data_IF_245387646226
#
_entry.id   IF_245387646226
#
_cell.length_a   1.000
_cell.length_b   1.000
_cell.length_c   1.000
_cell.angle_alpha   90.00
_cell.angle_beta   90.00
_cell.angle_gamma   90.00
#
_symmetry.space_group_name_H-M   'P 1'
#
loop_
_entity.id
_entity.type
_entity.pdbx_description
1 polymer ?
#
# COMPACT_ATOMS: atom_id res chain seq x y z
N UNK A 1 -33.31 -3.58 -7.62
CA UNK A 1 -33.56 -2.28 -8.10
C UNK A 1 -32.87 -1.91 -9.03
N UNK A 2 -33.54 -0.91 -9.49
CA UNK A 2 -32.83 -0.83 -11.33
C UNK A 2 -31.70 -0.27 -11.02
N UNK A 3 -30.59 -1.06 -11.71
CA UNK A 3 -29.22 -0.44 -11.74
C UNK A 3 -28.98 1.10 -12.31
N UNK A 4 -30.19 1.44 -12.70
CA UNK A 4 -29.76 3.16 -13.28
C UNK A 4 -29.93 4.33 -12.65
N UNK A 5 -30.28 3.64 -11.46
CA UNK A 5 -30.07 4.81 -10.23
C UNK A 5 -28.79 5.82 -10.07
N UNK A 6 -27.91 4.77 -10.15
CA UNK A 6 -26.45 4.68 -9.82
C UNK A 6 -25.28 4.59 -10.66
N UNK A 7 -25.19 5.09 -11.44
CA UNK A 7 -23.70 5.19 -12.51
C UNK A 7 -24.18 3.87 -13.64
N UNK A 8 -25.06 4.71 -14.41
CA UNK A 8 -25.42 3.70 -15.51
C UNK A 8 -24.35 2.88 -16.73
N UNK A 9 -23.46 2.59 -15.62
CA UNK A 9 -22.00 2.17 -16.64
C UNK A 9 -20.95 1.38 -15.91
N UNK A 10 -21.68 1.47 -14.47
CA UNK A 10 -20.59 0.36 -13.80
C UNK A 10 -20.13 -0.65 -14.26
N UNK A 11 -20.15 -1.83 -15.36
CA UNK A 11 -19.36 -2.69 -16.15
C UNK A 11 -18.59 -1.52 -17.12
N UNK A 12 -18.69 -0.38 -17.67
CA UNK A 12 -18.19 0.15 -18.48
C UNK A 12 -18.17 1.72 -18.23
N UNK A 13 -17.30 2.33 -17.16
CA UNK A 13 -17.47 3.64 -17.23
C UNK A 13 -16.51 4.01 -17.74
N UNK A 14 -16.63 4.53 -19.47
CA UNK A 14 -15.31 4.85 -19.95
C UNK A 14 -14.93 6.51 -19.49
N UNK A 15 -15.56 7.01 -18.48
CA UNK A 15 -15.34 8.20 -18.02
C UNK A 15 -14.47 8.52 -16.99
N UNK A 16 -14.34 7.57 -16.36
CA UNK A 16 -13.20 7.23 -14.95
C UNK A 16 -12.33 6.29 -15.95
N UNK A 17 -10.89 7.28 -15.96
CA UNK A 17 -9.56 6.99 -16.63
C UNK A 17 -9.19 5.77 -15.49
N UNK A 18 -8.68 4.28 -15.80
CA UNK A 18 -8.31 3.38 -15.55
C UNK A 18 -6.40 3.71 -14.66
N UNK A 19 -6.80 4.96 -14.27
CA UNK A 19 -5.69 5.11 -13.23
C UNK A 19 -5.48 4.59 -12.11
N UNK A 20 -5.57 3.22 -11.73
CA UNK A 20 -5.51 2.43 -10.56
C UNK A 20 -4.06 2.55 -9.85
N UNK A 21 -3.31 3.65 -9.54
CA UNK A 21 -2.12 4.03 -9.00
C UNK A 21 -2.57 3.35 -7.24
N UNK A 22 -3.85 3.11 -6.86
CA UNK A 22 -4.08 2.83 -6.05
C UNK A 22 -5.39 1.60 -5.99
N UNK A 23 -4.86 0.45 -5.56
CA UNK A 23 -5.73 -0.77 -5.70
C UNK A 23 -5.95 -1.71 -4.35
N UNK A 24 -7.41 -1.54 -3.88
CA UNK A 24 -8.05 -2.31 -2.80
C UNK A 24 -8.28 -3.71 -3.24
N UNK A 25 -7.99 -4.41 -2.46
CA UNK A 25 -8.36 -6.06 -2.90
C UNK A 25 -8.76 -6.92 -1.76
N UNK A 26 -10.02 -6.69 -1.53
CA UNK A 26 -10.36 -8.18 -0.92
C UNK A 26 -9.96 -9.68 -0.86
N UNK A 27 -9.21 -10.27 -0.29
CA UNK A 27 -8.66 -11.79 -0.73
C UNK A 27 -9.22 -13.05 0.80
N UNK A 28 -9.86 -14.00 0.65
CA UNK A 28 -9.73 -14.45 0.63
C UNK A 28 -8.99 -16.44 0.71
N UNK A 29 -8.29 -16.88 2.13
CA UNK A 29 -7.63 -17.69 1.74
C UNK A 29 -7.89 -19.09 2.62
N UNK A 30 -7.95 -20.44 2.63
CA UNK A 30 -8.23 -21.41 3.32
C UNK A 30 -7.32 -21.43 3.81
N UNK A 31 -7.10 -22.72 4.69
CA UNK A 31 -6.35 -22.79 5.77
C UNK A 31 -5.21 -24.22 5.29
N UNK A 32 -3.95 -23.67 5.23
CA UNK A 32 -3.11 -23.94 4.59
C UNK A 32 -2.49 -23.71 3.04
N UNK A 33 -3.16 -22.49 3.00
CA UNK A 33 -3.26 -21.66 1.45
C UNK A 33 -1.52 -21.04 1.59
N UNK A 34 -0.75 -21.18 0.44
CA UNK A 34 0.55 -20.53 0.36
C UNK A 34 0.57 -19.97 -0.24
N UNK A 35 1.14 -18.87 -0.45
CA UNK A 35 1.39 -17.56 -1.42
C UNK A 35 3.25 -17.69 -1.57
N UNK A 36 3.66 -18.06 -2.23
CA UNK A 36 5.38 -18.24 -2.60
C UNK A 36 6.06 -16.87 -2.34
N UNK A 37 7.24 -17.24 -1.87
CA UNK A 37 8.00 -15.66 -1.64
C UNK A 37 7.96 -15.16 -2.88
N UNK A 38 7.33 -13.79 -2.95
CA UNK A 38 7.65 -12.73 -3.98
C UNK A 38 8.50 -11.30 -3.96
N UNK A 39 8.34 -10.52 -4.78
CA UNK A 39 8.68 -9.42 -4.51
C UNK A 39 7.82 -8.64 -4.42
N UNK A 40 7.68 -7.74 -3.63
CA UNK A 40 6.37 -6.22 -3.48
C UNK A 40 6.94 -5.36 -4.88
N UNK A 41 5.70 -5.29 -5.71
CA UNK A 41 6.23 -4.86 -7.11
C UNK A 41 5.64 -2.87 -6.87
N UNK A 42 4.80 -3.13 -5.40
CA UNK A 42 4.52 -1.48 -4.96
C UNK A 42 4.28 -1.46 -3.46
N UNK A 43 4.05 -0.45 -2.60
CA UNK A 43 3.82 -0.78 -1.47
C UNK A 43 2.79 -1.36 -1.14
N UNK A 44 2.55 -2.05 -0.33
CA UNK A 44 1.29 -2.71 0.19
C UNK A 44 1.09 -2.24 1.97
N UNK A 45 -0.27 -2.29 2.13
CA UNK A 45 -0.25 -2.64 3.87
C UNK A 45 -1.56 -3.98 3.58
N UNK A 46 -1.53 -4.54 4.45
CA UNK A 46 -2.29 -5.74 4.61
C UNK A 46 -3.37 -5.70 5.95
N UNK A 47 -4.72 -5.46 5.90
CA UNK A 47 -5.63 -6.14 7.08
C UNK A 47 -6.23 -6.63 6.96
N UNK A 48 -5.76 -7.47 8.17
CA UNK A 48 -6.54 -8.71 9.20
C UNK A 48 -7.98 -8.66 9.37
N UNK A 49 -8.98 -9.29 8.25
CA UNK A 49 -10.30 -9.20 9.32
C UNK A 49 -10.38 -10.39 9.82
N UNK A 50 -10.40 -11.77 9.32
CA UNK A 50 -10.46 -12.30 9.82
C UNK A 50 -9.45 -14.04 10.11
N UNK A 51 -8.94 -14.48 10.95
CA UNK A 51 -7.97 -15.53 10.98
C UNK A 51 -6.55 -15.17 11.92
N UNK A 52 -5.40 -16.39 11.07
CA UNK A 52 -3.99 -16.06 11.15
C UNK A 52 -3.60 -16.09 9.88
N UNK A 53 -2.58 -15.53 9.50
CA UNK A 53 -1.67 -15.24 8.60
C UNK A 53 -0.39 -15.22 9.16
N UNK A 54 0.47 -16.20 8.95
CA UNK A 54 1.71 -16.36 8.95
C UNK A 54 2.84 -15.28 7.71
N UNK A 55 3.24 -14.24 8.65
CA UNK A 55 3.97 -13.51 7.45
C UNK A 55 5.55 -13.77 7.24
N UNK A 56 6.41 -14.03 6.58
CA UNK A 56 7.63 -14.15 6.58
C UNK A 56 8.68 -12.96 5.32
N UNK A 57 8.70 -12.09 6.23
CA UNK A 57 9.42 -10.78 5.08
C UNK A 57 10.80 -10.08 5.72
N UNK A 58 11.44 -9.75 5.30
CA UNK A 58 12.35 -8.93 5.92
C UNK A 58 12.01 -7.98 6.99
N UNK A 59 11.08 -6.96 6.83
CA UNK A 59 10.49 -6.54 8.24
C UNK A 59 9.40 -6.78 9.01
N UNK A 60 8.94 -8.23 8.85
CA UNK A 60 8.17 -9.10 9.96
C UNK A 60 8.35 -10.77 9.45
N UNK A 61 9.75 -10.81 10.23
CA UNK A 61 9.99 -12.37 10.19
C UNK A 61 9.40 -12.99 11.09
N UNK A 62 8.96 -14.49 10.06
CA UNK A 62 8.44 -15.12 11.18
C UNK A 62 7.11 -14.95 11.88
N UNK A 63 6.26 -13.60 12.10
CA UNK A 63 5.31 -13.18 12.22
C UNK A 63 4.17 -13.58 12.33
N UNK A 64 2.79 -13.62 12.86
CA UNK A 64 1.38 -14.15 13.09
C UNK A 64 0.96 -12.16 13.34
N UNK A 65 0.02 -12.23 11.84
CA UNK A 65 -0.59 -11.12 11.80
C UNK A 65 -2.65 -11.67 12.08
N UNK A 66 -2.73 -11.55 12.87
CA UNK A 66 -4.29 -11.47 13.72
C UNK A 66 -5.30 -10.52 12.93
N UNK A 67 -6.43 -11.14 13.53
CA UNK A 67 -7.78 -10.24 13.55
C UNK A 67 -7.16 -9.03 14.04
N UNK A 68 -7.95 -7.63 13.51
CA UNK A 68 -7.38 -6.33 13.76
C UNK A 68 -6.61 -5.90 13.55
N UNK A 69 -5.20 -6.75 13.29
CA UNK A 69 -3.74 -6.27 13.35
C UNK A 69 -3.85 -5.70 11.23
N UNK A 70 -2.87 -5.03 11.33
CA UNK A 70 -1.93 -4.69 9.86
C UNK A 70 -0.92 -4.20 9.69
N UNK A 71 -0.77 -4.19 8.77
CA UNK A 71 1.12 -4.35 8.66
C UNK A 71 1.78 -3.22 7.43
N UNK A 72 2.95 -3.25 6.83
CA UNK A 72 2.91 -2.29 5.66
C UNK A 72 4.63 -3.06 4.92
N UNK A 73 4.49 -2.81 3.98
CA UNK A 73 5.77 -4.05 3.43
C UNK A 73 5.99 -2.72 2.00
N UNK A 74 6.82 -2.40 2.10
CA UNK A 74 7.79 -1.57 1.31
C UNK A 74 7.72 -2.52 -0.27
N UNK A 75 8.09 -1.34 -1.33
CA UNK A 75 8.48 -2.04 -2.56
C UNK A 75 9.78 -2.57 -2.36
N UNK A 76 9.75 -3.15 -3.05
CA UNK A 76 11.05 -4.28 -3.29
C UNK A 76 11.48 -5.28 -1.91
N UNK A 77 10.56 -5.23 -1.44
CA UNK A 77 10.69 -6.25 -0.27
C UNK A 77 9.93 -7.52 -0.40
N UNK A 78 10.77 -8.57 -0.22
CA UNK A 78 9.95 -10.15 -0.23
C UNK A 78 9.47 -10.25 0.85
N UNK A 79 7.99 -11.07 0.68
CA UNK A 79 7.28 -11.46 1.27
C UNK A 79 6.44 -12.95 0.90
N UNK A 80 6.34 -13.38 2.37
CA UNK A 80 5.76 -15.21 1.58
C UNK A 80 4.40 -15.11 2.71
N UNK A 81 3.50 -15.67 2.44
CA UNK A 81 2.46 -15.76 3.17
C UNK A 81 1.51 -17.83 3.45
N UNK A 82 1.58 -17.95 4.43
CA UNK A 82 1.06 -18.79 5.00
C UNK A 82 -0.11 -19.07 5.92
N UNK A 83 -1.41 -19.16 5.37
CA UNK A 83 -2.87 -19.06 5.96
C UNK A 83 -2.68 -20.31 7.06
N UNK A 84 -2.64 -20.08 8.36
CA UNK A 84 -3.06 -21.20 9.63
C UNK A 84 -4.06 -21.30 9.88
N UNK A 85 -4.84 -20.78 9.29
CA UNK A 85 -6.48 -20.52 9.49
C UNK A 85 -6.78 -20.44 8.35
N UNK A 86 -8.62 -20.55 7.75
CA UNK A 86 -9.10 -20.05 7.21
C UNK A 86 -9.29 -18.40 7.70
N UNK A 87 -8.81 -17.31 6.48
CA UNK A 87 -8.12 -15.88 7.23
C UNK A 87 -9.04 -15.50 5.43
N UNK A 88 -9.52 -13.68 6.03
CA UNK A 88 -10.23 -13.06 5.36
C UNK A 88 -8.94 -11.71 5.53
N UNK A 89 -9.03 -11.04 4.62
CA UNK A 89 -7.83 -9.88 4.73
C UNK A 89 -8.02 -8.66 3.38
N UNK A 90 -7.71 -7.74 3.45
CA UNK A 90 -7.63 -6.52 2.19
C UNK A 90 -5.96 -6.51 2.54
N UNK A 91 -5.71 -6.03 0.74
CA UNK A 91 -4.60 -5.85 0.67
C UNK A 91 -4.73 -4.38 0.28
N UNK A 92 -4.11 -3.51 0.34
CA UNK A 92 -3.86 -1.74 -0.61
C UNK A 92 -2.18 -2.04 -0.70
N UNK A 93 -2.16 -2.00 -2.36
CA UNK A 93 -1.39 -1.27 -2.87
C UNK A 93 -1.19 -0.33 -3.38
N UNK A 94 -0.51 0.19 -3.27
CA UNK A 94 0.09 1.98 -3.51
C UNK A 94 1.38 2.55 -4.05
N UNK A 95 1.56 3.44 -4.81
CA UNK A 95 2.99 3.78 -5.17
C UNK A 95 2.88 5.06 -3.89
N UNK A 96 1.73 5.78 -3.77
CA UNK A 96 1.72 6.79 -2.65
C UNK A 96 0.49 6.98 -2.19
N UNK A 97 0.37 7.36 -0.68
CA UNK A 97 -0.45 7.64 0.01
C UNK A 97 -1.57 8.63 -0.44
N UNK A 98 -2.47 8.42 -1.13
CA UNK A 98 -3.72 9.84 -0.98
C UNK A 98 -4.09 10.55 -0.14
N UNK A 99 -2.78 11.39 0.35
CA UNK A 99 -2.94 12.52 1.44
C UNK A 99 -4.17 13.75 1.27
N UNK A 100 -4.47 13.53 2.71
CA UNK A 100 -5.37 14.72 2.97
C UNK A 100 -4.78 15.98 3.52
N UNK A 101 -3.71 15.28 4.00
CA UNK A 101 -3.11 16.30 4.97
C UNK A 101 -1.05 15.89 4.91
N UNK A 102 -0.62 16.61 4.15
CA UNK A 102 0.97 16.03 3.81
C UNK A 102 1.86 16.86 5.08
N UNK A 103 1.24 17.66 5.30
CA UNK A 103 2.35 18.16 6.24
C UNK A 103 1.95 17.30 7.28
N UNK A 104 1.17 16.75 8.12
CA UNK A 104 0.95 16.14 9.12
C UNK A 104 1.98 14.42 8.56
N UNK A 105 1.65 13.74 7.33
CA UNK A 105 3.03 12.86 6.58
C UNK A 105 4.27 13.62 6.69
N UNK A 106 4.63 14.60 6.41
CA UNK A 106 5.92 14.81 6.74
C UNK A 106 6.94 15.35 7.75
N UNK A 107 5.86 15.36 8.73
CA UNK A 107 6.00 15.27 10.35
C UNK A 107 6.15 13.84 10.67
N UNK A 108 5.64 12.84 10.35
CA UNK A 108 5.85 11.83 10.89
C UNK A 108 7.04 10.87 9.84
N UNK A 109 7.26 11.17 8.72
CA UNK A 109 8.38 10.89 7.71
C UNK A 109 9.93 11.52 8.59
N UNK A 110 9.69 12.48 8.67
CA UNK A 110 11.19 13.26 8.83
C UNK A 110 11.45 12.67 10.08
N UNK A 111 10.59 12.34 11.22
CA UNK A 111 10.95 11.53 12.54
C UNK A 111 10.99 10.44 12.44
N UNK A 112 10.88 9.54 11.19
CA UNK A 112 11.38 8.26 11.56
C UNK A 112 12.25 8.06 11.44
N UNK A 113 12.56 6.69 12.78
CA UNK A 113 14.25 5.78 12.96
C UNK A 113 13.84 4.79 12.60
N UNK A 114 14.68 3.76 12.30
CA UNK A 114 14.56 1.92 12.18
C UNK A 114 14.05 2.21 13.14
N UNK A 115 13.23 1.28 13.29
CA UNK A 115 12.73 0.18 14.59
C UNK A 115 13.74 -0.85 14.57
N UNK A 116 14.00 -1.45 16.56
CA UNK A 116 14.56 -2.42 16.44
C UNK A 116 13.90 -3.72 15.71
N UNK A 117 12.85 -3.48 15.64
CA UNK A 117 11.61 -4.45 15.30
C UNK A 117 10.40 -4.29 15.15
N UNK A 118 9.79 -4.46 14.07
CA UNK A 118 8.37 -4.08 13.41
C UNK A 118 7.58 -4.85 14.29
N UNK A 119 6.70 -4.34 13.92
CA UNK A 119 5.45 -4.87 14.97
C UNK A 119 3.97 -4.44 14.03
N UNK A 120 2.92 -5.59 13.62
CA UNK A 120 1.96 -5.07 13.31
C UNK A 120 0.85 -4.09 14.11
N UNK A 121 0.53 -3.26 13.02
CA UNK A 121 -0.30 -1.84 14.46
C UNK A 121 -1.76 -2.85 14.58
N UNK A 122 -2.23 -2.35 15.25
CA UNK A 122 -3.90 -2.47 15.53
C UNK A 122 -4.94 -1.61 15.43
N UNK A 123 -5.99 -2.39 14.39
CA UNK A 123 -6.82 -1.15 13.80
C UNK A 123 -7.55 -0.91 15.26
N UNK A 124 -7.71 0.86 14.93
CA UNK A 124 -8.87 1.53 15.83
C UNK A 124 -10.06 1.07 15.31
N UNK A 125 -11.61 1.55 16.19
CA UNK A 125 -12.48 1.01 15.86
C UNK A 125 -12.74 1.83 14.62
N UNK A 126 -12.70 3.07 14.19
CA UNK A 126 -13.31 3.41 12.65
C UNK A 126 -12.46 2.62 11.79
N UNK A 127 -11.27 2.55 11.98
CA UNK A 127 -10.61 1.75 10.93
C UNK A 127 -11.04 0.18 10.74
N UNK A 128 -11.17 -0.09 11.46
CA UNK A 128 -11.95 -1.84 11.75
C UNK A 128 -13.55 -1.64 10.92
N UNK A 129 -13.94 -0.56 11.16
CA UNK A 129 -15.43 -0.79 10.42
C UNK A 129 -15.18 -0.26 9.44
N UNK A 130 -14.44 0.63 8.86
CA UNK A 130 -13.72 0.72 7.44
C UNK A 130 -13.61 -0.22 6.50
N UNK A 131 -12.39 -0.80 7.32
CA UNK A 131 -11.95 -2.31 6.39
C UNK A 131 -12.98 -3.92 6.38
N UNK A 132 -13.91 -3.98 7.26
CA UNK A 132 -14.87 -4.76 7.73
C UNK A 132 -15.97 -4.64 6.33
N UNK A 133 -16.52 -2.89 6.54
CA UNK A 133 -17.29 -2.64 5.26
C UNK A 133 -17.02 -2.71 3.72
N UNK A 134 -15.46 -3.38 3.69
CA UNK A 134 -15.31 -2.81 2.39
C UNK A 134 -15.18 -4.37 1.40
N UNK A 135 -15.59 -5.65 2.05
CA UNK A 135 -16.10 -6.57 1.07
C UNK A 135 -17.16 -6.48 0.40
N UNK A 136 -18.38 -6.05 1.05
CA UNK A 136 -19.08 -6.01 0.02
C UNK A 136 -19.11 -5.36 -0.81
N UNK A 137 -17.97 -4.22 -1.30
CA UNK A 137 -18.09 -3.22 -2.49
C UNK A 137 -16.97 -3.94 -3.37
N UNK A 138 -15.89 -4.10 -2.69
CA UNK A 138 -14.60 -4.83 -3.42
C UNK A 138 -15.41 -6.29 -4.37
N UNK A 139 -16.19 -7.00 -3.71
CA UNK A 139 -16.78 -8.01 -4.00
C UNK A 139 -17.80 -7.94 -5.46
N UNK A 140 -18.01 -7.05 -5.85
CA UNK A 140 -18.47 -6.75 -7.47
C UNK A 140 -17.57 -6.88 -8.66
N UNK A 141 -18.62 -7.38 -9.27
CA UNK A 141 -17.39 -6.89 -10.70
C UNK A 141 -16.48 -5.96 -11.21
N UNK A 142 -16.97 -4.60 -10.67
CA UNK A 142 -16.39 -3.58 -11.33
C UNK A 142 -16.64 -2.53 -9.87
N UNK A 143 -16.18 -2.50 -9.41
CA UNK A 143 -16.34 -1.25 -8.20
C UNK A 143 -15.83 0.18 -8.92
N UNK A 144 -16.52 1.22 -8.80
CA UNK A 144 -16.80 2.37 -9.08
C UNK A 144 -15.11 3.20 -8.66
N UNK A 145 -14.22 3.38 -9.81
CA UNK A 145 -12.95 3.37 -9.38
C UNK A 145 -12.83 5.01 -8.19
N UNK A 146 -13.46 6.28 -8.43
CA UNK A 146 -13.67 7.00 -7.80
C UNK A 146 -14.27 6.71 -6.76
N UNK A 147 -15.23 5.65 -6.53
CA UNK A 147 -15.10 4.91 -4.78
C UNK A 147 -14.19 4.90 -4.18
N UNK A 148 -13.48 3.99 -5.18
CA UNK A 148 -12.46 2.98 -4.40
C UNK A 148 -11.69 4.35 -4.21
N UNK A 149 -11.03 5.54 -4.88
CA UNK A 149 -10.19 6.81 -4.42
C UNK A 149 -10.48 7.43 -3.26
N UNK A 150 -11.83 7.56 -3.10
CA UNK A 150 -12.52 8.03 -2.14
C UNK A 150 -12.36 6.89 -0.68
N UNK A 151 -12.48 5.67 -0.86
CA UNK A 151 -12.36 4.95 0.24
C UNK A 151 -10.75 4.94 0.66
N UNK A 152 -9.54 4.59 -0.08
CA UNK A 152 -8.24 5.20 -0.22
C UNK A 152 -7.87 6.20 0.43
N UNK A 153 -8.25 7.36 0.22
CA UNK A 153 -8.30 8.79 1.00
C UNK A 153 -8.76 8.55 2.35
N UNK A 154 -9.74 7.90 2.80
CA UNK A 154 -10.24 8.10 4.24
C UNK A 154 -9.57 6.92 4.99
N UNK A 155 -8.99 5.96 4.52
CA UNK A 155 -7.98 4.62 5.17
C UNK A 155 -6.89 5.77 5.20
N UNK A 156 -5.92 6.22 4.03
CA UNK A 156 -4.69 7.20 4.54
C UNK A 156 -5.04 8.31 5.31
N UNK A 157 -6.51 8.57 5.39
CA UNK A 157 -6.53 9.77 6.95
C UNK A 157 -6.98 9.33 8.00
N UNK A 158 -7.44 8.06 8.02
CA UNK A 158 -7.79 7.49 9.58
C UNK A 158 -6.13 6.63 10.25
N UNK A 159 -5.55 6.53 9.29
CA UNK A 159 -3.95 5.80 9.38
C UNK A 159 -3.16 7.06 9.92
N UNK A 160 -3.13 7.98 9.46
CA UNK A 160 -2.28 9.14 9.79
C UNK A 160 -2.70 10.01 10.82
N UNK A 161 -3.83 10.19 10.48
CA UNK A 161 -4.29 11.40 11.92
C UNK A 161 -5.43 10.42 13.15
N UNK A 162 -5.03 9.37 13.46
CA UNK A 162 -5.66 8.25 14.52
C UNK A 162 -4.50 7.51 15.04
N UNK A 163 -3.19 7.34 14.77
CA UNK A 163 -2.05 7.14 15.97
C UNK A 163 -1.21 7.87 16.53
N UNK A 164 -0.68 7.61 17.35
CA UNK A 164 0.94 8.75 17.85
C UNK A 164 2.12 8.65 16.58
N UNK A 165 2.44 9.83 16.98
CA UNK A 165 3.39 10.04 15.60
C UNK A 165 4.86 9.24 16.17
N UNK A 166 4.93 8.54 17.09
CA UNK A 166 6.18 7.83 17.25
C UNK A 166 5.59 6.80 16.42
N UNK A 167 4.28 5.80 16.45
CA UNK A 167 4.42 4.76 16.48
C UNK A 167 4.16 4.54 14.69
N UNK A 168 3.65 5.66 13.98
CA UNK A 168 3.45 5.96 12.52
C UNK A 168 4.88 5.84 11.94
N UNK A 169 5.89 7.10 13.03
CA UNK A 169 7.18 6.61 12.12
C UNK A 169 7.91 5.94 12.11
N UNK A 170 7.60 4.73 12.87
CA UNK A 170 8.13 3.57 12.90
C UNK A 170 7.32 2.77 11.95
N UNK A 171 6.20 2.77 11.86
CA UNK A 171 5.22 2.36 10.62
C UNK A 171 5.34 2.45 9.11
N UNK A 172 5.71 3.80 9.18
CA UNK A 172 6.25 4.11 7.69
C UNK A 172 7.59 4.08 7.24
N UNK A 173 8.14 3.78 8.58
CA UNK A 173 10.07 3.56 8.17
C UNK A 173 10.00 3.20 7.02
N UNK A 174 10.07 2.17 6.64
CA UNK A 174 10.39 1.24 5.31
C UNK A 174 10.25 1.89 3.74
N UNK A 175 8.75 2.68 4.13
CA UNK A 175 8.51 3.33 2.68
C UNK A 175 9.34 4.92 2.72
N UNK A 176 9.31 5.13 4.08
CA UNK A 176 10.34 6.68 4.15
C UNK A 176 11.88 6.38 3.60
N UNK A 177 12.66 5.44 4.26
CA UNK A 177 13.92 5.14 3.55
C UNK A 177 14.14 4.88 2.27
N UNK A 178 12.80 4.10 1.61
CA UNK A 178 12.73 4.00 0.60
C UNK A 178 12.93 5.29 -0.91
N UNK A 179 12.48 6.27 -0.27
CA UNK A 179 13.11 7.93 -0.82
C UNK A 179 14.22 8.11 -1.00
N UNK A 180 14.40 7.67 -0.07
CA UNK A 180 16.24 8.23 0.67
C UNK A 180 17.21 6.80 -0.52
N UNK A 181 16.56 5.85 -0.60
CA UNK A 181 17.15 4.75 -1.58
C UNK A 181 16.73 4.83 -2.68
N UNK A 182 15.86 5.91 -3.23
CA UNK A 182 15.60 6.57 -4.52
C UNK A 182 16.80 7.11 -4.76
N UNK A 183 17.37 7.85 -4.24
CA UNK A 183 18.96 9.12 -4.15
C UNK A 183 19.99 8.42 -4.61
N UNK A 184 20.01 6.86 -3.72
CA UNK A 184 21.27 6.44 -4.10
C UNK A 184 21.42 5.86 -5.49
N UNK A 185 19.51 5.18 -5.90
CA UNK A 185 19.87 4.25 -6.64
C UNK A 185 19.78 5.30 -7.80
N UNK A 186 19.61 6.18 -7.81
CA UNK A 186 19.92 7.22 -9.19
C UNK A 186 21.01 7.43 -9.59
N UNK A 187 21.68 7.85 -8.23
CA UNK A 187 23.36 8.28 -8.03
C UNK A 187 24.43 7.65 -8.48
N UNK A 188 23.73 6.23 -8.25
CA UNK A 188 24.18 4.99 -8.77
C UNK A 188 24.72 4.60 -9.89
N UNK A 189 23.14 4.81 -10.82
CA UNK A 189 23.11 4.46 -12.29
C UNK A 189 22.62 5.37 -13.09
N UNK A 190 22.63 7.26 -12.79
CA UNK A 190 22.52 7.75 -13.77
C UNK A 190 23.00 7.77 -14.92
N UNK A 191 24.55 7.51 -14.65
CA UNK A 191 25.89 7.36 -16.05
C UNK A 191 25.43 6.02 -17.00
N UNK A 192 24.85 5.23 -16.27
CA UNK A 192 24.68 3.65 -16.81
C UNK A 192 23.56 3.60 -17.66
N UNK A 193 22.70 4.49 -18.19
CA UNK A 193 21.54 4.46 -18.61
C UNK A 193 21.14 5.50 -19.43
N UNK A 194 20.55 5.03 -20.86
CA UNK A 194 20.57 5.92 -21.92
C UNK A 194 18.94 6.61 -21.87
N UNK A 195 18.04 6.72 -21.24
CA UNK A 195 16.98 7.02 -21.28
C UNK A 195 16.41 7.53 -20.17
N UNK A 196 15.01 7.38 -19.57
CA UNK A 196 14.30 7.69 -18.62
C UNK A 196 13.61 6.57 -18.51
N UNK A 197 13.26 5.69 -19.46
CA UNK A 197 12.72 4.58 -19.64
C UNK A 197 13.46 3.06 -19.75
N UNK A 198 14.78 3.17 -19.97
CA UNK A 198 15.78 2.43 -19.26
C UNK A 198 15.75 2.95 -17.75
N UNK A 199 16.15 4.10 -17.31
CA UNK A 199 16.24 4.35 -15.91
C UNK A 199 15.22 3.60 -14.88
N UNK A 200 13.69 4.20 -15.36
CA UNK A 200 12.08 3.54 -14.53
C UNK A 200 12.72 2.08 -14.59
N UNK A 201 12.99 1.50 -15.50
CA UNK A 201 13.03 0.25 -15.85
C UNK A 201 13.94 -0.04 -14.57
N UNK A 202 14.89 -0.05 -14.87
CA UNK A 202 16.15 -0.47 -14.05
C UNK A 202 15.84 -0.40 -12.39
N UNK A 203 15.57 0.52 -12.11
CA UNK A 203 14.81 1.01 -10.55
C UNK A 203 13.35 0.10 -10.53
N UNK A 204 12.68 -0.85 -11.19
CA UNK A 204 11.67 -1.41 -10.74
C UNK A 204 10.40 -0.63 -10.86
N UNK A 205 10.41 0.89 -11.68
CA UNK A 205 9.28 1.47 -11.31
C UNK A 205 8.83 2.02 -12.95
N UNK A 206 7.94 2.19 -13.37
CA UNK A 206 6.62 2.79 -14.01
C UNK A 206 7.64 4.25 -14.66
N UNK A 207 7.75 4.84 -16.02
CA UNK A 207 8.58 6.05 -16.36
C UNK A 207 7.78 7.27 -15.65
N UNK A 208 6.57 7.29 -15.16
CA UNK A 208 5.51 7.96 -14.78
C UNK A 208 5.72 8.31 -13.16
N UNK A 209 5.90 7.25 -12.22
CA UNK A 209 6.93 7.40 -11.02
C UNK A 209 7.75 7.33 -10.97
N UNK A 210 8.97 6.96 -11.78
CA UNK A 210 9.68 7.53 -11.64
C UNK A 210 9.90 9.42 -12.25
N UNK A 211 9.71 9.84 -13.20
CA UNK A 211 9.44 11.17 -13.04
C UNK A 211 9.20 12.11 -11.92
N UNK A 212 8.13 11.49 -11.48
CA UNK A 212 7.74 11.96 -9.82
C UNK A 212 8.28 11.90 -9.12
N UNK A 213 8.90 10.62 -8.75
CA UNK A 213 10.04 10.53 -7.77
C UNK A 213 11.44 11.17 -8.03
N UNK A 214 11.63 11.47 -9.07
CA UNK A 214 12.62 12.14 -9.04
C UNK A 214 12.90 13.95 -9.18
N UNK A 215 11.24 14.37 -9.69
CA UNK A 215 11.00 15.19 -9.52
C UNK A 215 10.72 15.97 -8.09
N UNK A 216 10.41 15.12 -7.37
CA UNK A 216 9.81 15.36 -5.55
C UNK A 216 11.12 15.63 -5.11
N UNK A 217 12.47 14.82 -5.38
CA UNK A 217 13.14 14.47 -4.50
C UNK A 217 14.24 15.47 -5.10
N UNK A 218 14.54 16.15 -6.53
CA UNK A 218 15.44 16.68 -7.24
C UNK A 218 14.86 18.03 -7.31
N UNK A 219 13.37 18.32 -7.23
CA UNK A 219 13.01 19.94 -7.96
C UNK A 219 12.69 20.24 -9.45
N UNK A 220 13.18 19.09 -10.55
CA UNK A 220 13.71 19.33 -11.64
C UNK A 220 13.52 17.99 -12.05
N UNK A 221 13.05 18.33 -13.60
CA UNK A 221 12.47 17.17 -14.38
C UNK A 221 13.52 16.20 -14.50
N UNK A 222 13.25 15.25 -14.80
CA UNK A 222 14.16 14.00 -15.37
C UNK A 222 14.46 14.60 -16.63
#
# INVERSE_FOLDING_TARGET
MPKDLFCIQYTNCTGCPNVNENILVYRNLPKGAHIPKDKCTQNCMLFMIKGELLINSEEYPGNILREKQFILQAIGSKIELLALTDVEYIVYWFNELPLLCEERYREITEQAEAPLTYTPLIMNERLHYLITSMPEFLGEESPCSKFIELKCKELAFLITNYYPTPQLSSFFYPISTYTKSFHYFVMQNYNTVKNVEEFAHLGGYTTTTFRRLFKNLYGIPV
#
